data_IF_926621984578
#
_entry.id   IF_926621984578
#
_cell.length_a   1.000
_cell.length_b   1.000
_cell.length_c   1.000
_cell.angle_alpha   90.00
_cell.angle_beta   90.00
_cell.angle_gamma   90.00
#
_symmetry.space_group_name_H-M   'P 1'
#
loop_
_entity.id
_entity.type
_entity.pdbx_description
1 polymer ?
#
# COMPACT_ATOMS: atom_id res chain seq x y z
N UNK A 1 -13.22 -14.35 -7.94
CA UNK A 1 -12.25 -14.41 -7.01
C UNK A 1 -11.57 -15.26 -7.38
N UNK A 2 -10.60 -15.79 -8.10
CA UNK A 2 -9.67 -16.83 -8.98
C UNK A 2 -9.28 -17.80 -9.92
N UNK A 3 -8.80 -16.58 -10.76
CA UNK A 3 -7.60 -16.90 -11.20
C UNK A 3 -6.31 -16.26 -10.97
N UNK A 4 -5.64 -17.56 -10.79
CA UNK A 4 -4.23 -17.48 -10.61
C UNK A 4 -3.61 -16.73 -12.01
N UNK A 5 -4.18 -15.61 -11.88
CA UNK A 5 -3.48 -14.61 -12.86
C UNK A 5 -1.36 -14.10 -12.44
N UNK A 6 -0.55 -14.86 -13.34
CA UNK A 6 0.73 -14.35 -13.78
C UNK A 6 1.07 -13.32 -13.83
N UNK A 7 0.00 -12.22 -14.38
CA UNK A 7 0.09 -10.83 -14.61
C UNK A 7 0.34 -10.36 -16.09
N UNK A 8 0.56 -11.38 -17.11
CA UNK A 8 0.56 -11.61 -18.54
C UNK A 8 -0.13 -10.85 -19.30
N UNK A 9 -1.30 -11.26 -18.73
CA UNK A 9 -2.99 -10.39 -19.75
C UNK A 9 -3.25 -9.50 -18.37
N UNK A 10 -3.46 -8.12 -19.49
CA UNK A 10 -3.63 -6.74 -18.99
C UNK A 10 -4.58 -6.93 -17.73
N UNK A 11 -6.19 -7.33 -18.11
CA UNK A 11 -7.14 -7.74 -17.03
C UNK A 11 -6.91 -8.67 -15.84
N UNK A 12 -5.65 -8.86 -15.64
CA UNK A 12 -5.26 -10.27 -14.56
C UNK A 12 -4.29 -9.04 -13.77
N UNK A 13 -3.30 -8.42 -14.72
CA UNK A 13 -2.55 -7.57 -14.08
C UNK A 13 -2.86 -6.38 -13.43
N UNK A 14 -4.05 -5.78 -13.96
CA UNK A 14 -4.72 -4.48 -12.97
C UNK A 14 -5.56 -5.41 -11.91
N UNK A 15 -6.09 -6.69 -12.17
CA UNK A 15 -6.27 -7.03 -10.58
C UNK A 15 -5.00 -7.56 -9.85
N UNK A 16 -4.20 -7.90 -10.35
CA UNK A 16 -3.01 -8.37 -9.00
C UNK A 16 -2.40 -6.97 -8.38
N UNK A 17 -2.38 -6.31 -9.24
CA UNK A 17 -1.79 -4.48 -8.46
C UNK A 17 -2.79 -4.01 -7.45
N UNK A 18 -4.19 -4.21 -8.17
CA UNK A 18 -5.47 -4.08 -6.64
C UNK A 18 -5.25 -4.85 -5.52
N UNK A 19 -5.08 -6.36 -5.89
CA UNK A 19 -4.42 -7.40 -4.50
C UNK A 19 -3.76 -6.95 -3.97
N UNK A 20 -2.43 -6.38 -4.69
CA UNK A 20 -1.01 -6.36 -4.07
C UNK A 20 -1.83 -5.00 -2.41
N UNK A 21 -2.20 -3.75 -2.70
CA UNK A 21 -2.74 -2.81 -1.94
C UNK A 21 -3.71 -3.57 -1.11
N UNK A 22 -4.77 -4.44 -1.36
CA UNK A 22 -5.93 -5.24 -0.70
C UNK A 22 -5.16 -5.75 0.65
N UNK A 23 -3.99 -6.66 -0.04
CA UNK A 23 -3.32 -7.87 1.22
C UNK A 23 -2.67 -7.29 1.81
N UNK A 24 -2.06 -5.74 1.95
CA UNK A 24 -1.79 -4.59 3.27
C UNK A 24 -2.32 -4.42 3.83
N UNK A 25 -3.95 -4.17 3.54
CA UNK A 25 -4.86 -3.39 4.70
C UNK A 25 -5.60 -4.98 4.93
N UNK A 26 -5.81 -5.78 4.71
CA UNK A 26 -6.05 -7.10 5.20
C UNK A 26 -5.02 -7.74 6.22
N UNK A 27 -3.87 -7.51 5.76
CA UNK A 27 -2.82 -7.69 7.04
C UNK A 27 -2.86 -7.38 7.96
N UNK A 28 -2.86 -5.72 7.97
CA UNK A 28 -3.48 -4.89 9.24
C UNK A 28 -5.00 -5.49 10.07
N UNK A 29 -5.68 -5.50 9.15
CA UNK A 29 -7.11 -6.16 9.82
C UNK A 29 -6.73 -7.96 10.79
N UNK A 30 -6.27 -8.48 10.13
CA UNK A 30 -5.69 -10.09 10.16
C UNK A 30 -5.04 -10.05 11.59
N UNK A 31 -4.42 -8.68 11.90
CA UNK A 31 -3.42 -8.34 13.41
C UNK A 31 -4.27 -7.79 14.08
N UNK A 32 -5.48 -7.24 13.80
CA UNK A 32 -6.59 -6.80 14.71
C UNK A 32 -6.69 -5.28 14.67
N UNK A 33 -5.73 -4.87 14.27
CA UNK A 33 -5.77 -3.10 13.61
C UNK A 33 -6.85 -2.48 12.31
N UNK A 34 -7.24 -1.97 12.51
CA UNK A 34 -8.75 -1.50 12.06
C UNK A 34 -9.46 -2.45 11.97
N UNK A 35 -11.24 -2.20 11.88
CA UNK A 35 -11.96 -2.94 11.28
C UNK A 35 -13.08 -2.48 9.96
N UNK A 36 -12.30 -1.92 9.19
CA UNK A 36 -13.35 -1.57 7.51
C UNK A 36 -12.27 -0.92 7.00
N UNK A 37 -12.06 -2.13 5.93
CA UNK A 37 -11.21 -1.17 4.42
C UNK A 37 -12.36 -0.66 3.70
N UNK A 38 -12.18 0.31 2.84
CA UNK A 38 -12.71 0.77 1.92
C UNK A 38 -12.48 1.07 0.53
N UNK A 39 -12.90 0.71 -0.20
CA UNK A 39 -12.39 0.73 -1.44
C UNK A 39 -13.34 1.29 -2.81
N UNK A 40 -12.89 2.47 -2.77
CA UNK A 40 -13.59 3.54 -4.09
C UNK A 40 -12.78 3.55 -5.42
N UNK A 41 -13.83 3.28 -6.40
CA UNK A 41 -13.42 3.15 -8.00
C UNK A 41 -13.63 4.91 -8.49
N UNK A 42 -13.04 5.70 -8.88
CA UNK A 42 -13.70 6.82 -9.30
C UNK A 42 -13.09 7.29 -10.75
N UNK A 43 -13.54 6.73 -11.74
CA UNK A 43 -12.58 6.95 -12.71
C UNK A 43 -12.14 5.55 -13.53
N UNK A 44 -10.67 6.21 -13.55
CA UNK A 44 -9.34 5.28 -13.71
C UNK A 44 -8.41 5.52 -12.39
N UNK A 45 -9.12 5.71 -11.28
CA UNK A 45 -8.66 5.91 -10.01
C UNK A 45 -9.19 4.80 -9.13
N UNK A 46 -8.36 3.83 -8.37
CA UNK A 46 -8.43 3.10 -7.47
C UNK A 46 -8.27 3.45 -5.94
N UNK A 47 -9.01 4.42 -5.05
CA UNK A 47 -8.33 4.13 -3.53
C UNK A 47 -8.65 3.13 -2.74
N UNK A 48 -7.70 2.88 -1.92
CA UNK A 48 -7.36 1.74 -1.07
C UNK A 48 -7.59 2.41 0.23
N UNK A 49 -8.41 2.28 1.53
CA UNK A 49 -8.36 3.00 2.78
C UNK A 49 -8.46 1.91 3.96
N UNK A 50 -7.74 1.47 4.67
CA UNK A 50 -7.89 0.98 5.92
C UNK A 50 -7.15 1.46 6.98
N UNK A 51 -8.04 1.08 8.06
CA UNK A 51 -7.76 2.21 9.51
C UNK A 51 -7.07 1.23 10.29
N UNK A 52 -5.59 1.21 10.17
CA UNK A 52 -4.52 -0.05 10.73
C UNK A 52 -3.86 0.95 11.43
N UNK A 53 -2.76 0.27 11.56
CA UNK A 53 -1.54 1.33 12.28
C UNK A 53 -1.24 2.83 11.75
N UNK A 54 -1.15 2.26 10.76
CA UNK A 54 -0.26 3.41 9.31
C UNK A 54 1.22 2.90 9.48
N UNK A 55 1.79 3.05 8.21
CA UNK A 55 2.93 3.16 7.84
C UNK A 55 4.33 4.08 8.79
N UNK A 56 4.77 3.89 9.36
CA UNK A 56 5.56 4.28 10.02
C UNK A 56 6.50 6.02 9.13
N UNK A 57 5.74 7.25 9.43
CA UNK A 57 5.77 8.19 8.63
C UNK A 57 7.13 8.58 8.16
N UNK A 58 8.19 8.32 8.44
CA UNK A 58 9.42 8.61 8.27
C UNK A 58 9.70 7.09 7.04
N UNK A 59 8.70 6.20 7.01
CA UNK A 59 9.31 5.26 6.15
C UNK A 59 8.28 5.12 4.76
N UNK A 60 7.40 6.10 4.34
CA UNK A 60 6.31 6.47 3.32
C UNK A 60 7.20 5.92 2.38
N UNK A 61 7.64 6.90 2.25
CA UNK A 61 8.84 6.86 0.60
C UNK A 61 9.53 5.26 0.50
N UNK A 62 10.10 5.36 1.50
CA UNK A 62 10.84 3.82 1.33
C UNK A 62 10.15 2.80 0.92
N UNK A 63 8.84 2.57 1.76
CA UNK A 63 7.92 1.26 1.72
C UNK A 63 7.12 1.73 0.55
N UNK A 64 7.00 2.29 -0.38
CA UNK A 64 7.11 2.94 -1.99
C UNK A 64 7.80 2.45 -3.12
N UNK A 65 8.99 2.53 -2.77
CA UNK A 65 9.71 2.95 -3.52
C UNK A 65 10.98 2.14 -3.58
N UNK A 66 11.41 1.72 -2.15
CA UNK A 66 13.14 0.88 -2.56
C UNK A 66 12.82 -0.39 -2.35
N UNK A 67 13.70 -1.08 -2.89
CA UNK A 67 13.22 -2.40 -3.21
C UNK A 67 13.55 -3.23 -1.11
N UNK A 68 13.21 -4.58 -0.86
CA UNK A 68 13.76 -5.05 0.14
C UNK A 68 13.35 -4.30 0.92
N UNK A 69 12.49 -3.35 1.61
CA UNK A 69 12.30 -2.31 2.63
C UNK A 69 10.87 -3.13 3.56
N UNK A 70 10.90 -4.17 3.41
CA UNK A 70 9.70 -5.27 3.90
C UNK A 70 9.70 -5.08 5.38
N UNK A 71 8.90 -4.81 6.26
CA UNK A 71 9.25 -5.38 7.18
C UNK A 71 8.92 -6.79 8.20
N UNK A 72 8.26 -7.06 7.08
CA UNK A 72 7.73 -8.55 6.89
C UNK A 72 8.47 -9.36 7.51
N UNK A 73 9.88 -9.33 7.18
CA UNK A 73 11.20 -10.37 6.73
C UNK A 73 11.67 -10.98 8.24
N UNK A 74 11.39 -10.03 9.28
CA UNK A 74 12.25 -9.94 10.23
C UNK A 74 11.49 -10.19 11.81
N UNK A 75 10.07 -10.15 11.76
CA UNK A 75 9.52 -10.07 12.95
C UNK A 75 8.51 -11.24 12.88
N UNK A 76 8.42 -12.23 14.85
CA UNK A 76 7.51 -12.81 14.61
C UNK A 76 5.92 -12.02 14.60
N UNK A 77 5.72 -11.37 14.23
CA UNK A 77 4.39 -10.37 13.99
C UNK A 77 3.86 -10.41 13.12
N UNK A 78 4.48 -10.93 11.76
CA UNK A 78 4.17 -10.96 10.56
C UNK A 78 4.21 -12.62 9.79
N UNK A 79 4.06 -13.69 10.83
CA UNK A 79 4.28 -14.67 10.73
C UNK A 79 2.93 -15.65 10.35
N UNK A 80 1.85 -14.63 10.07
CA UNK A 80 0.25 -14.93 9.21
C UNK A 80 0.24 -13.90 8.20
N UNK A 81 1.19 -13.33 7.58
CA UNK A 81 0.62 -12.17 6.45
C UNK A 81 0.57 -13.44 5.11
N UNK A 82 0.02 -12.57 4.29
CA UNK A 82 -0.55 -12.43 2.94
C UNK A 82 0.78 -12.64 1.98
N UNK A 83 1.52 -11.23 2.51
CA UNK A 83 2.21 -10.57 1.38
C UNK A 83 3.76 -10.78 1.98
N UNK A 84 4.21 -11.38 1.50
CA UNK A 84 5.48 -11.98 1.98
C UNK A 84 6.82 -11.34 1.37
N UNK A 85 6.74 -10.96 0.22
CA UNK A 85 7.85 -10.18 -0.41
C UNK A 85 8.40 -9.07 -0.49
N UNK A 86 7.34 -8.20 -0.03
CA UNK A 86 7.45 -6.99 0.26
C UNK A 86 7.75 -5.97 -0.92
N UNK A 87 7.19 -6.64 -2.59
CA UNK A 87 7.62 -5.75 -3.55
C UNK A 87 6.35 -5.08 -4.14
N UNK A 88 4.92 -5.84 -3.50
CA UNK A 88 3.66 -5.58 -4.05
C UNK A 88 3.26 -4.13 -4.35
N UNK A 89 3.29 -3.32 -3.35
CA UNK A 89 3.13 -1.86 -3.37
C UNK A 89 4.17 -1.19 -4.39
N UNK A 90 5.09 -1.64 -4.35
CA UNK A 90 6.24 -1.14 -5.43
C UNK A 90 6.05 -1.19 -6.66
N UNK A 91 5.81 -2.51 -7.04
CA UNK A 91 5.15 -2.63 -8.52
C UNK A 91 3.82 -1.84 -8.86
N UNK A 92 2.98 -1.58 -7.77
CA UNK A 92 2.07 -0.58 -7.96
C UNK A 92 2.36 0.55 -8.53
N UNK A 93 3.29 1.32 -7.80
CA UNK A 93 3.89 1.66 -7.56
C UNK A 93 4.27 2.64 -9.18
N UNK A 94 5.66 1.51 -9.11
CA UNK A 94 5.78 1.39 -10.56
C UNK A 94 5.13 1.43 -11.85
N UNK A 95 4.26 1.06 -12.46
CA UNK A 95 3.21 0.19 -13.08
C UNK A 95 2.01 1.25 -13.00
N UNK A 96 1.81 2.52 -12.25
CA UNK A 96 1.11 3.03 -12.07
C UNK A 96 1.47 5.02 -12.94
N UNK A 97 0.56 5.42 -14.07
CA UNK A 97 0.50 6.83 -14.35
C UNK A 97 0.73 7.75 -13.09
N UNK A 98 0.20 7.47 -12.21
CA UNK A 98 -0.17 8.19 -11.05
C UNK A 98 -0.14 7.45 -9.72
N UNK A 99 0.47 7.77 -8.65
CA UNK A 99 0.59 6.79 -6.93
C UNK A 99 0.88 7.86 -6.21
N UNK A 100 -0.39 7.77 -5.41
CA UNK A 100 -0.97 8.39 -4.00
C UNK A 100 -0.20 7.42 -3.18
N UNK A 101 0.26 8.05 -1.32
CA UNK A 101 0.11 6.91 -0.24
C UNK A 101 0.03 8.00 0.25
N UNK A 102 -0.65 7.68 1.74
CA UNK A 102 -0.75 8.75 2.86
C UNK A 102 -0.64 7.79 3.97
N UNK A 103 -0.10 8.04 5.06
CA UNK A 103 -0.43 6.86 5.91
C UNK A 103 -0.69 8.58 7.06
N UNK A 104 -1.60 7.66 8.06
CA UNK A 104 -1.93 8.56 9.14
C UNK A 104 -1.51 7.77 10.56
N UNK A 105 -0.92 8.07 11.76
CA UNK A 105 -0.42 7.94 13.08
C UNK A 105 0.21 8.57 13.85
N UNK A 106 -0.57 8.23 14.90
CA UNK A 106 -0.67 9.22 16.48
C UNK A 106 -0.62 10.86 15.59
N UNK A 107 -2.00 11.05 15.07
CA UNK A 107 -2.39 12.41 15.00
C UNK A 107 -1.26 12.75 13.98
N UNK A 108 -1.04 12.41 13.01
CA UNK A 108 -0.19 12.92 12.45
C UNK A 108 -0.52 12.37 10.80
N UNK A 109 -0.11 13.16 9.78
CA UNK A 109 0.04 12.42 8.11
C UNK A 109 0.94 12.85 7.63
N UNK A 110 0.88 11.71 7.09
CA UNK A 110 2.21 11.95 5.60
C UNK A 110 1.77 11.38 4.12
N UNK A 111 2.07 12.18 3.11
CA UNK A 111 1.31 11.60 1.96
C UNK A 111 3.14 11.89 0.82
N UNK A 112 2.62 11.12 -0.10
CA UNK A 112 3.93 10.80 -1.05
C UNK A 112 3.21 10.91 -2.26
N UNK A 113 3.49 11.24 -3.12
CA UNK A 113 3.05 11.26 -4.50
C UNK A 113 4.30 10.48 -5.94
N UNK A 114 4.03 9.86 -6.82
CA UNK A 114 4.64 8.90 -7.67
C UNK A 114 4.23 9.24 -8.83
N UNK A 115 5.23 9.13 -10.14
CA UNK A 115 4.60 8.83 -11.44
C UNK A 115 5.76 8.05 -12.00
N UNK A 116 4.98 7.16 -12.47
CA UNK A 116 5.72 5.51 -13.11
C UNK A 116 6.81 5.29 -12.21
N UNK A 117 6.64 5.53 -10.47
CA UNK A 117 7.67 4.84 -9.51
C UNK A 117 8.75 6.25 -9.36
N UNK A 118 8.23 7.41 -9.87
CA UNK A 118 9.33 8.82 -9.54
C UNK A 118 8.90 9.43 -8.85
N UNK A 119 9.51 9.93 -7.66
CA UNK A 119 8.84 10.64 -6.60
C UNK A 119 8.74 12.10 -7.33
N UNK A 120 7.52 12.32 -7.13
CA UNK A 120 6.94 13.63 -7.95
C UNK A 120 6.59 14.54 -6.68
N UNK A 121 6.38 14.27 -5.25
CA UNK A 121 5.54 15.05 -4.29
C UNK A 121 5.82 14.49 -3.38
N UNK A 122 6.30 15.33 -2.04
CA UNK A 122 6.61 14.92 -0.64
C UNK A 122 5.90 15.79 0.30
N UNK A 123 4.73 15.48 0.46
CA UNK A 123 3.95 16.45 1.81
C UNK A 123 4.89 16.44 2.89
N UNK A 124 4.90 17.48 3.76
CA UNK A 124 5.45 17.69 5.09
C UNK A 124 4.58 16.66 6.11
N UNK A 125 4.90 16.46 7.57
CA UNK A 125 4.52 15.61 8.41
C UNK A 125 3.38 16.90 8.65
N UNK A 126 1.97 16.95 8.95
CA UNK A 126 0.58 17.48 9.60
C UNK A 126 0.34 17.29 10.51
N UNK A 127 -0.51 17.74 11.60
CA UNK A 127 -1.64 17.17 12.01
C UNK A 127 -2.53 16.77 11.35
N UNK A 128 -3.24 15.72 12.14
CA UNK A 128 -4.66 15.10 10.74
C UNK A 128 -5.35 14.48 12.14
N UNK A 129 -6.21 14.50 12.06
CA UNK A 129 -8.05 14.12 12.89
C UNK A 129 -8.46 12.92 12.16
N UNK A 130 -7.89 12.67 11.59
CA UNK A 130 -8.49 11.23 10.83
C UNK A 130 -8.05 9.91 11.35
#
# INVERSE_FOLDING_TARGET
>A
IGKLGDGSSSDDGIYVLLKEVLDNSIDEYMMGFGRTIEVVIEGETVRVRDHGRGVPLGKVIDVCSKMNTGAKYDSKAFKKSVGLNGVGIKAVNALSSHFFMQSVREGQAKGVEFHQGILSQENPITPSEE
#
